data_IF_047872916310
#
_entry.id   IF_047872916310
#
_cell.length_a   1.000
_cell.length_b   1.000
_cell.length_c   1.000
_cell.angle_alpha   90.00
_cell.angle_beta   90.00
_cell.angle_gamma   90.00
#
_symmetry.space_group_name_H-M   'P 1'
#
loop_
_entity.id
_entity.type
_entity.pdbx_description
1 polymer ?
#
# COMPACT_ATOMS: atom_id res chain seq x y z
N UNK A 1 -7.89 28.68 -13.21
CA UNK A 1 -8.20 27.00 -12.89
C UNK A 1 -6.77 26.24 -13.26
N UNK A 2 -6.19 25.92 -14.53
CA UNK A 2 -5.60 24.58 -14.74
C UNK A 2 -4.26 24.89 -13.67
N UNK A 3 -3.74 25.66 -13.26
CA UNK A 3 -2.41 26.06 -12.47
C UNK A 3 -3.00 25.98 -11.15
N UNK A 4 -4.14 26.38 -10.77
CA UNK A 4 -4.39 25.67 -9.20
C UNK A 4 -4.34 24.16 -8.78
N UNK A 5 -5.29 23.72 -9.59
CA UNK A 5 -5.02 22.51 -9.87
C UNK A 5 -3.57 21.82 -10.05
N UNK A 6 -2.63 22.29 -10.93
CA UNK A 6 -1.62 21.63 -11.14
C UNK A 6 -0.80 21.60 -9.43
N UNK A 7 -0.91 22.94 -9.33
CA UNK A 7 -0.32 22.90 -7.54
C UNK A 7 -1.36 22.18 -7.02
N UNK A 8 -2.32 21.88 -6.74
CA UNK A 8 -2.63 21.00 -5.72
C UNK A 8 -2.21 19.48 -6.07
N UNK A 9 -2.42 19.27 -7.34
CA UNK A 9 -2.01 17.63 -7.27
C UNK A 9 -0.27 17.56 -7.11
N UNK A 10 0.01 18.59 -7.25
CA UNK A 10 1.97 18.72 -7.24
C UNK A 10 2.09 18.66 -5.30
N UNK A 11 1.68 19.34 -4.95
CA UNK A 11 1.01 19.44 -3.65
C UNK A 11 1.46 17.64 -3.04
N UNK A 12 0.18 16.99 -3.50
CA UNK A 12 -0.37 15.50 -3.26
C UNK A 12 1.05 14.64 -3.55
N UNK A 13 1.23 14.72 -4.70
CA UNK A 13 2.36 13.96 -4.76
C UNK A 13 3.63 14.17 -3.93
N UNK A 14 3.71 15.65 -3.67
CA UNK A 14 4.81 15.58 -2.45
C UNK A 14 4.82 15.10 -1.18
N UNK A 15 3.41 15.01 -0.57
CA UNK A 15 2.88 14.56 0.44
C UNK A 15 3.08 12.66 0.31
N UNK A 16 2.52 12.48 -0.72
CA UNK A 16 2.56 10.83 -1.26
C UNK A 16 3.70 10.57 -1.07
N UNK A 17 4.80 10.60 -1.94
CA UNK A 17 6.54 10.88 -1.91
C UNK A 17 6.93 10.61 -0.72
N UNK A 18 6.86 11.77 0.50
CA UNK A 18 7.12 11.18 1.83
C UNK A 18 6.42 10.02 2.38
N UNK A 19 5.59 9.81 2.13
CA UNK A 19 4.79 8.80 2.46
C UNK A 19 5.92 7.53 2.45
N UNK A 20 6.52 7.76 1.50
CA UNK A 20 7.52 6.67 1.30
C UNK A 20 8.99 6.54 2.32
N UNK A 21 9.39 7.66 3.05
CA UNK A 21 10.04 7.78 4.00
C UNK A 21 9.14 7.17 5.62
N UNK A 22 7.86 7.54 5.38
CA UNK A 22 6.89 6.71 6.48
C UNK A 22 6.86 5.27 6.24
N UNK A 23 6.70 4.47 5.36
CA UNK A 23 7.44 3.25 5.00
C UNK A 23 8.26 3.11 5.42
N UNK A 24 9.49 3.71 4.83
CA UNK A 24 11.03 3.42 5.78
C UNK A 24 11.10 3.23 6.91
N UNK A 25 10.41 3.90 7.99
CA UNK A 25 10.46 4.29 9.23
C UNK A 25 9.48 2.76 10.44
N UNK A 26 8.36 3.05 9.61
CA UNK A 26 7.36 1.91 10.13
C UNK A 26 8.23 0.56 10.52
N UNK A 27 8.94 -0.21 8.78
CA UNK A 27 9.68 -1.11 8.56
C UNK A 27 11.17 -1.30 9.23
N UNK A 28 11.74 -0.07 9.71
CA UNK A 28 13.14 0.25 10.39
C UNK A 28 12.59 -0.35 11.92
N UNK A 29 11.89 0.34 12.07
CA UNK A 29 11.04 0.36 13.82
C UNK A 29 10.84 -1.02 14.13
N UNK A 30 10.10 -2.08 12.78
CA UNK A 30 9.45 -2.89 13.25
C UNK A 30 10.53 -4.92 12.65
N UNK A 31 11.33 -4.26 12.04
CA UNK A 31 12.67 -5.52 11.85
C UNK A 31 13.67 -5.38 12.83
N UNK A 32 13.92 -6.73 12.99
CA UNK A 32 15.20 -6.95 13.88
C UNK A 32 16.22 -5.91 13.07
N UNK A 33 17.18 -5.67 14.54
CA UNK A 33 18.38 -4.62 14.22
C UNK A 33 19.28 -4.89 13.42
N UNK A 34 19.41 -6.06 13.29
CA UNK A 34 19.99 -6.82 12.14
C UNK A 34 19.77 -6.65 10.56
N UNK A 35 18.72 -5.85 10.28
CA UNK A 35 17.85 -6.00 9.13
C UNK A 35 17.60 -4.30 8.63
N UNK A 36 18.11 -3.57 9.33
CA UNK A 36 17.73 -1.92 9.85
C UNK A 36 17.97 -1.45 8.59
N UNK A 37 19.09 -1.37 8.04
CA UNK A 37 20.05 -0.89 7.02
C UNK A 37 19.28 -1.57 5.62
N UNK A 38 18.93 -3.09 5.81
CA UNK A 38 18.61 -3.10 4.51
C UNK A 38 16.78 -2.70 4.36
N UNK A 39 15.86 -2.70 5.29
CA UNK A 39 15.04 -1.84 5.16
C UNK A 39 14.72 -0.32 4.55
N UNK A 40 16.21 0.29 5.09
CA UNK A 40 16.20 1.62 4.44
C UNK A 40 16.42 1.47 3.32
N UNK A 41 17.30 1.08 2.33
CA UNK A 41 17.83 1.01 1.16
C UNK A 41 17.09 0.18 0.14
N UNK A 42 15.86 -0.66 0.66
CA UNK A 42 15.34 -1.37 0.08
C UNK A 42 14.14 -0.52 -0.50
N UNK A 43 13.70 0.47 0.08
CA UNK A 43 12.57 1.34 0.33
C UNK A 43 12.95 2.70 -0.88
N UNK A 44 14.32 2.81 -0.95
CA UNK A 44 14.34 3.95 -1.95
C UNK A 44 14.68 3.35 -3.19
N UNK A 45 15.50 2.13 -2.95
CA UNK A 45 15.48 0.97 -4.54
C UNK A 45 14.19 0.76 -5.05
N UNK A 46 13.48 0.20 -4.47
CA UNK A 46 11.96 -0.36 -4.60
C UNK A 46 11.50 1.37 -5.23
N UNK A 47 10.93 2.73 -4.90
CA UNK A 47 10.86 3.64 -5.48
C UNK A 47 11.59 4.00 -6.45
N UNK A 48 13.03 4.20 -6.46
CA UNK A 48 13.81 4.42 -7.66
C UNK A 48 13.36 3.75 -8.92
N UNK A 49 13.45 2.58 -8.84
CA UNK A 49 13.03 1.52 -9.54
C UNK A 49 11.52 1.52 -10.35
N UNK A 50 11.01 1.51 -9.33
CA UNK A 50 9.43 2.27 -9.35
C UNK A 50 9.09 3.44 -10.50
N UNK A 51 9.89 3.76 -9.99
CA UNK A 51 10.00 5.66 -11.32
C UNK A 51 10.42 4.93 -12.56
N UNK A 52 11.37 4.06 -12.76
CA UNK A 52 11.67 3.83 -14.16
C UNK A 52 10.69 3.03 -14.68
N UNK A 53 10.35 2.25 -14.38
CA UNK A 53 9.35 0.93 -14.67
C UNK A 53 7.90 1.93 -14.83
N UNK A 54 7.40 2.71 -14.44
CA UNK A 54 6.23 3.37 -14.10
C UNK A 54 6.67 4.55 -15.67
N UNK A 55 7.40 5.24 -15.65
CA UNK A 55 7.70 5.82 -16.31
C UNK A 55 7.60 5.33 -18.13
N UNK A 56 8.38 4.38 -18.23
CA UNK A 56 8.65 3.89 -19.27
C UNK A 56 7.53 3.08 -20.12
N UNK A 57 6.66 2.54 -18.74
CA UNK A 57 5.92 1.37 -19.48
C UNK A 57 4.44 1.27 -18.36
N UNK A 58 4.74 1.47 -17.28
CA UNK A 58 3.42 1.45 -16.49
C UNK A 58 2.85 3.04 -16.81
N UNK A 59 2.73 3.91 -17.14
CA UNK A 59 1.78 5.15 -17.13
C UNK A 59 1.53 4.94 -18.85
N UNK A 60 2.09 4.11 -19.76
CA UNK A 60 1.27 3.70 -21.01
C UNK A 60 0.65 2.59 -20.71
N UNK A 61 0.66 1.75 -19.87
CA UNK A 61 -0.59 0.39 -19.64
C UNK A 61 -1.43 1.14 -19.33
N UNK A 62 -1.43 1.90 -18.26
CA UNK A 62 -2.52 2.91 -17.61
C UNK A 62 -3.27 3.57 -18.50
N UNK A 63 -2.50 4.75 -19.05
CA UNK A 63 -3.11 5.87 -19.56
C UNK A 63 -3.34 6.01 -21.22
N UNK A 64 -2.41 5.17 -21.46
CA UNK A 64 -1.50 5.10 -23.23
C UNK A 64 -1.12 6.49 -23.08
N UNK A 65 -0.62 6.50 -22.50
CA UNK A 65 0.29 8.21 -22.41
C UNK A 65 1.58 8.08 -22.52
N UNK A 66 2.68 8.49 -23.61
CA UNK A 66 4.31 7.90 -23.45
C UNK A 66 4.52 9.95 -23.63
N UNK A 67 5.73 9.72 -22.16
CA UNK A 67 6.29 11.02 -22.28
C UNK A 67 7.58 11.12 -23.48
N UNK A 68 8.04 10.09 -23.85
CA UNK A 68 9.14 9.86 -25.24
C UNK A 68 8.83 11.08 -26.24
N UNK A 69 8.61 12.24 -25.57
CA UNK A 69 8.07 13.37 -26.92
C UNK A 69 9.21 14.58 -26.82
N UNK A 70 9.49 15.79 -27.31
CA UNK A 70 10.38 16.52 -27.18
C UNK A 70 10.03 17.32 -25.85
N UNK A 71 10.85 18.33 -24.83
CA UNK A 71 10.15 18.65 -23.83
C UNK A 71 9.69 20.10 -23.96
N UNK A 72 9.09 20.41 -25.34
CA UNK A 72 8.56 21.79 -25.85
C UNK A 72 6.78 21.39 -25.81
N UNK A 73 6.32 19.29 -25.83
CA UNK A 73 5.35 19.11 -25.86
C UNK A 73 5.09 18.92 -24.48
N UNK A 74 5.89 18.64 -23.33
CA UNK A 74 5.17 17.72 -22.02
C UNK A 74 5.41 18.85 -21.25
N UNK A 75 5.80 20.28 -21.68
CA UNK A 75 5.20 21.79 -20.96
C UNK A 75 3.64 22.04 -21.23
N UNK A 76 3.09 21.13 -22.02
CA UNK A 76 2.13 22.04 -23.01
C UNK A 76 0.35 21.68 -21.21
N UNK A 77 -0.19 22.84 -21.36
CA UNK A 77 -1.65 23.04 -20.23
C UNK A 77 -0.99 22.84 -19.30
N UNK A 78 0.39 23.45 -18.57
CA UNK A 78 0.86 23.77 -17.45
C UNK A 78 1.36 22.77 -16.64
N UNK A 79 1.95 21.70 -18.01
CA UNK A 79 2.58 20.76 -17.11
C UNK A 79 1.63 19.61 -16.32
N UNK A 80 0.40 19.82 -16.66
CA UNK A 80 -0.46 19.10 -15.74
C UNK A 80 -0.26 17.70 -15.90
N UNK A 81 -0.32 17.28 -16.89
CA UNK A 81 -0.20 15.42 -17.55
C UNK A 81 1.04 15.26 -16.99
N UNK A 82 2.09 16.22 -16.66
CA UNK A 82 3.73 15.85 -15.68
C UNK A 82 3.29 15.59 -14.30
N UNK A 83 3.06 16.82 -13.64
CA UNK A 83 2.22 16.60 -12.24
C UNK A 83 1.42 15.47 -11.72
N UNK A 84 0.19 14.72 -12.84
CA UNK A 84 -0.84 13.59 -12.31
C UNK A 84 0.08 12.33 -12.81
N UNK A 85 1.15 12.66 -13.52
CA UNK A 85 2.14 11.32 -13.65
C UNK A 85 3.11 11.46 -12.26
N UNK A 86 3.40 12.15 -11.79
CA UNK A 86 4.50 12.34 -10.61
C UNK A 86 3.54 12.18 -9.54
N UNK A 87 2.07 12.50 -9.32
CA UNK A 87 1.54 11.94 -8.51
C UNK A 87 0.76 10.36 -8.25
N UNK A 88 0.68 10.00 -9.49
CA UNK A 88 0.13 8.36 -9.73
C UNK A 88 1.36 7.24 -9.46
N UNK A 89 2.59 8.18 -10.07
CA UNK A 89 3.72 7.36 -9.90
C UNK A 89 3.83 7.14 -8.75
N UNK A 90 3.63 8.02 -7.46
CA UNK A 90 3.35 7.42 -6.28
C UNK A 90 3.13 6.80 -5.60
N UNK A 91 1.37 6.43 -6.02
CA UNK A 91 0.69 5.19 -5.70
C UNK A 91 1.31 3.99 -6.18
N UNK A 92 1.56 3.83 -7.46
CA UNK A 92 2.27 2.81 -7.93
C UNK A 92 3.50 2.11 -7.32
N UNK A 93 4.64 3.58 -6.85
CA UNK A 93 5.63 3.10 -6.31
C UNK A 93 5.08 2.57 -4.60
N UNK A 94 3.94 2.62 -4.28
CA UNK A 94 2.94 2.23 -2.63
C UNK A 94 3.43 0.71 -2.66
N UNK A 95 2.89 0.29 -4.11
CA UNK A 95 2.85 -1.47 -4.40
C UNK A 95 4.19 -2.48 -3.79
N UNK A 96 5.25 -1.81 -4.57
CA UNK A 96 6.44 -2.75 -3.81
C UNK A 96 7.23 -2.11 -2.77
N UNK A 97 6.56 -0.85 -1.80
CA UNK A 97 7.10 -0.48 -0.30
C UNK A 97 5.76 -0.78 0.60
N UNK A 98 4.68 -1.63 -0.07
CA UNK A 98 3.86 -2.43 0.79
C UNK A 98 4.37 -3.62 0.93
N UNK A 99 4.65 -4.29 -0.28
CA UNK A 99 5.14 -6.19 -0.21
C UNK A 99 6.44 -5.86 0.43
N UNK A 100 7.09 -5.06 0.47
CA UNK A 100 8.50 -4.75 1.33
C UNK A 100 8.88 -5.32 2.50
N UNK A 101 7.64 -4.60 3.69
CA UNK A 101 6.76 -4.97 5.08
C UNK A 101 6.65 -6.37 5.27
N UNK A 102 6.07 -7.02 4.43
CA UNK A 102 5.54 -9.04 4.14
C UNK A 102 6.77 -9.33 4.11
N UNK A 103 7.84 -9.18 3.47
CA UNK A 103 8.90 -10.22 3.01
C UNK A 103 10.09 -9.87 3.61
N UNK A 104 9.82 -8.74 4.57
CA UNK A 104 11.52 -8.62 5.41
C UNK A 104 11.80 -9.16 5.99
N UNK A 105 13.17 -9.00 5.96
CA UNK A 105 14.21 -10.25 6.77
C UNK A 105 15.10 -11.15 6.12
N UNK A 106 14.22 -11.86 5.04
CA UNK A 106 14.50 -12.85 4.82
C UNK A 106 14.74 -12.88 2.82
N UNK A 107 13.99 -11.89 2.35
CA UNK A 107 14.15 -11.65 0.59
C UNK A 107 15.68 -10.89 0.20
N UNK A 108 15.98 -12.04 -0.88
CA UNK A 108 16.91 -11.24 -1.55
C UNK A 108 16.69 -9.73 -2.39
N UNK A 109 17.60 -8.92 -2.34
CA UNK A 109 17.35 -7.55 -2.73
C UNK A 109 17.23 -7.66 -4.34
N UNK A 110 18.12 -8.23 -5.21
CA UNK A 110 18.20 -8.15 -6.35
C UNK A 110 16.56 -8.40 -6.98
N UNK A 111 16.29 -9.59 -6.84
CA UNK A 111 15.25 -10.30 -7.09
C UNK A 111 13.51 -9.96 -6.91
N UNK A 112 13.74 -8.99 -5.83
CA UNK A 112 12.65 -8.03 -5.32
C UNK A 112 12.94 -6.89 -6.40
N UNK A 113 13.84 -6.22 -6.52
CA UNK A 113 13.69 -5.00 -7.68
C UNK A 113 13.62 -5.48 -8.66
N UNK A 114 13.81 -6.75 -9.31
CA UNK A 114 13.11 -7.56 -10.69
C UNK A 114 12.01 -7.56 -10.64
N UNK A 115 10.81 -8.10 -9.42
CA UNK A 115 9.62 -7.76 -9.17
C UNK A 115 9.12 -6.64 -9.17
N UNK A 116 10.04 -5.41 -8.74
CA UNK A 116 8.90 -4.45 -8.64
C UNK A 116 9.09 -4.00 -9.98
N UNK A 117 10.05 -4.16 -10.84
CA UNK A 117 10.06 -4.09 -12.76
C UNK A 117 8.51 -4.14 -13.41
N UNK A 118 8.05 -5.53 -12.79
CA UNK A 118 6.97 -6.55 -13.47
C UNK A 118 6.06 -5.87 -13.07
N UNK A 119 5.69 -5.93 -11.86
CA UNK A 119 4.75 -4.94 -10.93
C UNK A 119 3.97 -4.04 -10.72
N UNK A 120 5.12 -2.76 -11.39
CA UNK A 120 4.68 -1.71 -11.11
C UNK A 120 4.74 -1.05 -13.18
N UNK A 121 5.29 -2.19 -13.62
CA UNK A 121 5.13 -2.00 -15.39
C UNK A 121 4.65 -2.41 -15.67
N UNK A 122 3.57 -3.64 -14.92
CA UNK A 122 2.56 -3.97 -15.36
C UNK A 122 1.33 -4.63 -14.92
N UNK A 123 1.49 -5.35 -13.51
CA UNK A 123 0.62 -6.22 -13.05
C UNK A 123 -0.52 -4.52 -12.43
N UNK A 124 0.04 -3.70 -11.78
CA UNK A 124 -0.94 -2.28 -11.05
C UNK A 124 -1.17 -2.18 -12.55
N UNK A 125 -0.72 -0.90 -13.06
CA UNK A 125 -0.83 -0.38 -14.07
C UNK A 125 -2.00 -0.86 -14.84
N UNK A 126 -2.06 -2.56 -14.93
CA UNK A 126 -3.30 -2.65 -15.72
C UNK A 126 -4.46 -2.68 -14.82
N UNK A 127 -4.48 -3.15 -14.06
CA UNK A 127 -5.90 -3.06 -12.82
C UNK A 127 -6.46 -1.15 -12.46
N UNK A 128 -5.01 -0.56 -12.50
CA UNK A 128 -5.05 1.25 -12.38
C UNK A 128 -6.28 1.25 -13.38
N UNK A 129 -5.30 1.18 -14.98
CA UNK A 129 -6.21 1.40 -16.02
C UNK A 129 -7.31 0.91 -16.05
N UNK A 130 -7.92 0.14 -15.94
CA UNK A 130 -9.57 -0.68 -15.49
C UNK A 130 -10.14 0.37 -15.08
N UNK A 131 -9.80 0.96 -13.74
CA UNK A 131 -10.54 1.37 -12.58
C UNK A 131 -10.58 3.27 -12.99
N UNK A 132 -9.61 3.63 -13.01
CA UNK A 132 -9.27 5.26 -13.45
C UNK A 132 -9.11 5.86 -14.52
N UNK A 133 -9.02 5.12 -15.50
CA UNK A 133 -9.00 4.87 -17.22
C UNK A 133 -9.64 4.26 -17.78
N UNK A 134 -10.90 3.74 -17.46
CA UNK A 134 -12.12 2.72 -18.06
C UNK A 134 -11.30 2.00 -19.06
N UNK A 135 -10.24 1.54 -19.47
CA UNK A 135 -9.70 0.22 -20.13
C UNK A 135 -10.47 -0.45 -20.36
N UNK A 136 -10.83 -1.18 -21.33
CA UNK A 136 -11.62 -1.70 -22.19
C UNK A 136 -12.99 -1.74 -21.91
N UNK A 137 -13.58 -0.37 -21.08
CA UNK A 137 -15.00 -0.05 -21.54
C UNK A 137 -15.54 -0.90 -19.95
N UNK A 138 -14.46 -1.04 -19.41
CA UNK A 138 -14.86 -1.75 -18.02
C UNK A 138 -15.60 -1.14 -17.01
N UNK A 139 -15.42 -0.19 -16.54
CA UNK A 139 -16.56 0.87 -15.16
C UNK A 139 -17.69 0.99 -16.44
N UNK A 140 -17.70 2.12 -17.61
CA UNK A 140 -19.44 1.73 -18.29
C UNK A 140 -19.83 0.22 -18.64
N UNK A 141 -19.43 -0.85 -18.56
CA UNK A 141 -20.24 -2.06 -18.67
C UNK A 141 -20.79 -2.02 -17.21
N UNK A 142 -19.93 -2.07 -16.18
CA UNK A 142 -20.53 -2.07 -14.67
C UNK A 142 -21.44 -0.97 -14.52
N UNK A 143 -21.46 0.24 -15.08
CA UNK A 143 -22.61 1.40 -14.69
C UNK A 143 -23.36 0.67 -15.56
N UNK A 144 -23.57 0.16 -16.78
CA UNK A 144 -24.80 -0.14 -17.56
C UNK A 144 -25.75 -1.32 -17.33
N UNK A 145 -24.53 -2.08 -16.56
CA UNK A 145 -25.37 -3.36 -16.17
C UNK A 145 -26.15 -3.01 -14.61
N UNK A 146 -25.10 -2.35 -13.56
CA UNK A 146 -25.25 -2.58 -12.24
C UNK A 146 -25.95 -0.75 -11.99
N UNK A 147 -25.76 0.01 -12.87
CA UNK A 147 -26.66 1.26 -12.10
C UNK A 147 -25.40 2.05 -12.27
N UNK A 148 -24.22 1.85 -11.63
CA UNK A 148 -22.91 2.69 -11.27
C UNK A 148 -21.70 1.33 -11.33
N UNK A 149 -20.93 3.24 -11.61
CA UNK A 149 -19.22 2.05 -11.69
C UNK A 149 -18.60 1.56 -10.46
N UNK A 150 -17.71 0.42 -10.54
CA UNK A 150 -16.93 0.14 -9.42
C UNK A 150 -16.09 1.70 -9.24
N UNK A 151 -16.50 2.25 -7.53
CA UNK A 151 -16.03 3.20 -7.56
C UNK A 151 -15.20 3.03 -6.24
N UNK A 152 -13.69 3.87 -6.74
CA UNK A 152 -12.85 3.60 -5.50
C UNK A 152 -11.79 5.04 -5.68
N UNK A 153 -11.94 5.45 -5.00
CA UNK A 153 -11.92 7.16 -5.01
C UNK A 153 -10.50 7.38 -5.25
N UNK A 154 -9.43 7.00 -4.39
CA UNK A 154 -8.25 7.28 -3.87
C UNK A 154 -7.69 5.40 -3.79
N UNK A 155 -7.99 4.47 -3.92
CA UNK A 155 -7.36 3.16 -3.98
C UNK A 155 -7.11 2.35 -2.94
N UNK A 156 -8.20 2.17 -2.24
CA UNK A 156 -8.39 1.21 -1.46
C UNK A 156 -8.44 -0.70 -1.86
N UNK A 157 -9.04 -0.60 -3.15
CA UNK A 157 -9.03 -1.57 -3.68
C UNK A 157 -7.37 -1.53 -4.71
N UNK A 158 -7.21 -0.27 -5.69
CA UNK A 158 -6.80 -0.31 -6.70
C UNK A 158 -4.80 -0.57 -6.08
N UNK A 159 -4.75 0.27 -4.98
CA UNK A 159 -3.37 0.49 -4.62
C UNK A 159 -3.20 -0.78 -3.51
N UNK A 160 -3.81 -0.57 -2.21
CA UNK A 160 -3.98 -1.03 -0.92
C UNK A 160 -4.88 -2.77 -1.30
N UNK A 161 -5.66 -3.25 -1.42
CA UNK A 161 -6.13 -4.35 -1.50
C UNK A 161 -5.02 -5.41 -2.85
N UNK A 162 -4.51 -4.38 -4.14
CA UNK A 162 -3.64 -4.56 -5.30
C UNK A 162 -2.44 -5.06 -4.53
N UNK A 163 -1.61 -4.03 -3.91
CA UNK A 163 -0.50 -4.35 -2.93
C UNK A 163 -0.65 -5.10 -2.19
N UNK A 164 -1.07 -5.34 -1.12
CA UNK A 164 -1.81 -6.67 -0.21
C UNK A 164 -1.95 -7.74 -0.55
N UNK A 165 -2.64 -8.29 -1.51
CA UNK A 165 -2.84 -9.23 -2.19
C UNK A 165 -1.34 -9.83 -2.59
N UNK A 166 -1.12 -9.38 -3.37
CA UNK A 166 0.53 -9.80 -3.81
C UNK A 166 1.71 -10.01 -3.16
N UNK A 167 1.61 -8.76 -1.95
CA UNK A 167 2.36 -9.18 -0.32
C UNK A 167 2.55 -10.76 -0.09
N UNK A 168 0.95 -10.86 -0.04
CA UNK A 168 0.57 -12.58 0.64
C UNK A 168 1.16 -13.73 -0.60
N UNK A 169 1.03 -13.04 -1.90
CA UNK A 169 1.46 -14.62 -2.94
C UNK A 169 3.19 -14.61 -2.45
N UNK A 170 3.67 -13.35 -2.33
CA UNK A 170 5.32 -13.09 -1.98
C UNK A 170 5.60 -13.74 -0.73
N UNK A 171 5.01 -13.80 0.03
CA UNK A 171 5.10 -14.02 1.81
C UNK A 171 5.01 -15.60 1.44
N UNK A 172 3.84 -16.27 0.96
CA UNK A 172 3.73 -17.74 0.77
C UNK A 172 5.11 -18.24 -0.15
N UNK A 173 5.52 -17.54 -0.68
CA UNK A 173 6.48 -18.42 -1.65
C UNK A 173 8.11 -18.24 -0.86
N UNK A 174 7.67 -17.24 -0.33
CA UNK A 174 9.32 -17.33 0.71
C UNK A 174 9.10 -18.04 2.00
N UNK A 175 8.29 -18.53 2.32
CA UNK A 175 7.92 -18.74 3.81
C UNK A 175 8.20 -18.26 4.85
N UNK A 176 8.55 -18.80 6.06
CA UNK A 176 8.30 -18.16 7.10
C UNK A 176 10.51 -17.93 7.53
N UNK A 177 10.18 -16.55 8.51
CA UNK A 177 12.06 -16.61 8.66
C UNK A 177 11.94 -18.07 9.73
N UNK A 178 13.10 -18.29 9.69
CA UNK A 178 14.41 -19.33 10.23
C UNK A 178 14.23 -19.22 11.95
N UNK A 179 13.53 -19.97 12.72
CA UNK A 179 13.08 -20.08 13.69
C UNK A 179 11.32 -19.50 14.52
N UNK A 180 10.68 -19.02 13.13
CA UNK A 180 9.51 -18.28 13.48
C UNK A 180 8.40 -18.96 14.20
N UNK A 181 8.56 -20.35 13.67
CA UNK A 181 7.63 -21.31 13.83
C UNK A 181 8.21 -22.72 14.22
N UNK A 182 8.17 -23.21 15.77
CA UNK A 182 8.87 -24.12 16.23
C UNK A 182 7.98 -25.11 16.24
N UNK A 183 8.66 -26.68 16.03
CA UNK A 183 8.00 -27.97 15.74
C UNK A 183 6.80 -28.23 16.64
N UNK A 184 7.02 -27.55 18.37
CA UNK A 184 6.42 -27.89 19.03
C UNK A 184 4.65 -26.88 19.11
N UNK A 185 4.82 -26.25 17.97
CA UNK A 185 3.56 -25.24 17.81
C UNK A 185 3.95 -23.91 18.55
N UNK A 186 4.77 -23.45 19.08
CA UNK A 186 5.20 -22.70 19.38
C UNK A 186 5.56 -21.13 18.34
N UNK A 187 5.22 -19.98 18.51
CA UNK A 187 5.52 -19.01 17.67
C UNK A 187 6.37 -18.49 17.87
N UNK A 188 7.52 -17.87 17.92
CA UNK A 188 8.63 -17.12 18.73
C UNK A 188 8.71 -15.55 18.34
N UNK A 189 8.30 -14.97 19.18
CA UNK A 189 8.04 -13.36 19.61
C UNK A 189 9.56 -12.52 18.87
N UNK A 190 9.16 -12.16 17.70
CA UNK A 190 10.06 -11.47 17.07
C UNK A 190 9.34 -9.36 17.55
N UNK A 191 9.81 -9.05 18.50
CA UNK A 191 8.96 -7.76 18.98
C UNK A 191 9.64 -6.61 18.13
N UNK A 192 9.45 -5.35 18.18
CA UNK A 192 9.66 -4.16 16.89
C UNK A 192 11.45 -3.69 17.55
N UNK A 193 12.09 -3.50 16.66
CA UNK A 193 13.51 -3.44 17.28
C UNK A 193 13.31 -1.83 17.69
N UNK A 194 12.44 -0.56 17.33
CA UNK A 194 12.59 0.25 17.83
C UNK A 194 11.12 1.08 17.31
N UNK A 195 10.52 1.23 18.90
CA UNK A 195 9.64 2.00 19.02
C UNK A 195 9.72 3.42 18.45
N UNK A 196 9.84 4.27 18.76
CA UNK A 196 10.20 5.74 18.06
C UNK A 196 10.76 6.11 16.61
N UNK A 197 11.22 4.84 15.99
CA UNK A 197 11.18 4.68 14.30
C UNK A 197 9.89 4.26 14.03
N UNK A 198 9.09 3.14 14.61
CA UNK A 198 8.12 2.73 13.88
C UNK A 198 6.74 3.53 14.17
N UNK A 199 6.86 4.73 15.29
CA UNK A 199 5.92 5.93 15.81
C UNK A 199 6.14 6.67 14.19
N UNK A 200 7.54 7.34 14.54
CA UNK A 200 7.98 8.00 13.41
C UNK A 200 7.05 7.63 11.99
N UNK A 201 7.26 6.78 11.69
CA UNK A 201 6.72 6.14 10.56
C UNK A 201 5.01 6.11 10.23
N UNK A 202 4.88 5.77 11.33
CA UNK A 202 3.12 6.21 11.43
C UNK A 202 2.92 7.41 10.91
N UNK A 203 3.46 8.18 11.96
CA UNK A 203 2.85 9.73 11.47
C UNK A 203 3.24 10.34 10.62
N UNK A 204 4.55 10.02 9.54
CA UNK A 204 4.59 10.68 8.39
C UNK A 204 3.83 10.07 7.49
N UNK A 205 3.14 8.58 7.84
CA UNK A 205 2.65 7.87 6.59
C UNK A 205 0.93 8.74 6.83
N UNK A 206 0.40 9.13 8.41
CA UNK A 206 -0.73 9.27 8.42
C UNK A 206 -1.13 10.74 7.80
N UNK A 207 0.51 11.76 8.03
CA UNK A 207 0.21 13.20 7.05
C UNK A 207 -0.24 13.18 5.63
N UNK A 208 0.89 12.07 5.34
CA UNK A 208 1.11 12.08 4.25
C UNK A 208 -0.04 11.38 2.75
N UNK A 209 -1.14 10.26 3.89
CA UNK A 209 -2.25 10.09 3.56
C UNK A 209 -3.47 11.08 3.29
N UNK A 210 -3.38 12.39 4.04
CA UNK A 210 -4.24 13.52 3.18
C UNK A 210 -3.73 13.91 2.10
N UNK A 211 -2.21 13.83 1.60
CA UNK A 211 -1.97 14.31 0.07
C UNK A 211 -2.72 13.08 -0.77
N UNK A 212 -2.40 11.92 -0.23
CA UNK A 212 -3.20 10.74 -0.78
C UNK A 212 -4.90 10.25 -1.24
N UNK A 213 -5.45 10.59 -0.26
CA UNK A 213 -7.21 10.68 -0.37
C UNK A 213 -7.47 12.36 -0.86
N UNK A 214 -6.75 13.61 -0.43
CA UNK A 214 -7.82 14.94 -0.70
C UNK A 214 -7.27 15.24 -1.93
N UNK A 215 -6.12 14.89 -2.65
CA UNK A 215 -5.27 15.40 -3.89
C UNK A 215 -5.92 13.96 -5.06
N UNK A 216 -6.64 13.12 -4.53
CA UNK A 216 -7.30 12.02 -5.61
C UNK A 216 -8.51 12.97 -6.79
N UNK A 217 -8.75 13.99 -5.75
CA UNK A 217 -9.52 14.56 -6.73
C UNK A 217 -9.47 15.47 -7.81
N UNK A 218 -8.25 15.21 -7.93
CA UNK A 218 -6.61 16.14 -9.20
C UNK A 218 -7.47 17.47 -9.42
N UNK A 219 -8.21 17.64 -8.76
CA UNK A 219 -8.28 19.61 -8.71
C UNK A 219 -9.04 20.21 -7.55
N UNK A 220 -9.00 21.14 -7.21
CA UNK A 220 -9.69 21.93 -6.18
C UNK A 220 -11.66 21.65 -6.59
N UNK A 221 -11.92 20.97 -5.23
CA UNK A 221 -13.59 20.82 -5.49
C UNK A 221 -13.89 20.67 -4.53
N UNK A 222 -15.40 21.16 -4.20
CA UNK A 222 -16.39 20.89 -2.54
C UNK A 222 -16.30 19.99 -2.01
N UNK A 223 -15.87 18.61 -2.33
CA UNK A 223 -15.54 17.98 -1.79
C UNK A 223 -14.01 17.34 -1.09
N UNK A 224 -13.24 18.49 -1.25
CA UNK A 224 -12.00 18.14 -0.78
C UNK A 224 -11.74 18.44 0.89
N UNK A 225 -13.06 19.14 1.53
CA UNK A 225 -13.23 19.20 2.44
C UNK A 225 -13.85 17.71 3.20
N UNK A 226 -15.10 17.46 2.70
CA UNK A 226 -15.48 15.91 3.08
C UNK A 226 -14.59 14.84 3.25
N UNK A 227 -13.64 14.87 1.98
CA UNK A 227 -12.66 13.95 1.71
C UNK A 227 -11.60 13.80 2.99
N UNK A 228 -11.38 15.29 3.38
CA UNK A 228 -10.22 15.04 4.61
C UNK A 228 -10.50 14.99 6.12
N UNK A 229 -12.08 15.72 6.30
CA UNK A 229 -12.90 14.96 7.25
C UNK A 229 -13.18 13.87 7.30
N UNK A 230 -13.58 12.62 6.19
CA UNK A 230 -13.62 11.38 6.27
C UNK A 230 -12.44 10.92 6.33
N UNK A 231 -11.10 10.83 5.96
CA UNK A 231 -10.04 10.61 6.51
C UNK A 231 -9.57 10.30 7.65
N UNK A 232 -10.14 11.68 8.27
CA UNK A 232 -9.16 11.91 10.08
C UNK A 232 -9.89 10.84 10.37
N UNK A 233 -11.17 10.97 10.11
CA UNK A 233 -12.70 10.25 10.67
C UNK A 233 -12.46 9.02 10.92
N UNK A 234 -12.01 8.32 9.23
CA UNK A 234 -11.78 6.51 9.44
C UNK A 234 -10.49 6.69 10.67
N UNK A 235 -9.19 7.34 10.19
CA UNK A 235 -8.22 6.89 10.84
C UNK A 235 -8.34 6.90 12.67
N UNK A 236 -9.43 8.00 12.98
CA UNK A 236 -9.79 7.84 14.64
C UNK A 236 -11.05 6.46 14.66
N UNK A 237 -11.49 6.13 14.12
CA UNK A 237 -11.98 5.06 14.36
C UNK A 237 -10.85 3.74 13.97
N UNK A 238 -10.36 4.05 13.17
CA UNK A 238 -9.53 2.67 13.30
C UNK A 238 -7.85 2.59 14.21
N UNK A 239 -7.72 3.92 14.96
CA UNK A 239 -6.90 4.02 16.30
C UNK A 239 -7.76 3.81 17.23
N UNK A 240 -8.84 4.10 17.64
CA UNK A 240 -9.89 3.65 18.48
C UNK A 240 -10.44 2.39 18.75
N UNK A 241 -10.33 1.10 17.84
CA UNK A 241 -10.39 -0.14 17.59
C UNK A 241 -9.27 -0.35 18.19
N UNK A 242 -7.95 0.01 17.27
CA UNK A 242 -6.93 -0.97 18.13
C UNK A 242 -6.34 -0.86 19.19
N UNK A 243 -6.52 0.21 19.92
CA UNK A 243 -6.69 0.79 21.63
C UNK A 243 -7.70 -0.32 22.03
N UNK A 244 -9.08 -0.38 21.96
CA UNK A 244 -9.63 -1.07 22.28
C UNK A 244 -9.32 -2.70 22.77
N UNK A 245 -8.64 -3.51 21.13
CA UNK A 245 -8.56 -5.00 21.57
C UNK A 245 -7.25 -5.25 21.25
N UNK A 246 -6.25 -3.95 20.86
CA UNK A 246 -4.59 -4.11 20.85
C UNK A 246 -4.10 -4.44 22.15
N UNK A 247 -4.73 -4.37 23.13
CA UNK A 247 -4.22 -4.30 24.49
C UNK A 247 -2.79 -3.11 24.81
N UNK A 248 -3.23 -1.92 24.27
CA UNK A 248 -2.16 -1.00 24.06
C UNK A 248 -1.00 -1.81 22.93
N UNK A 249 -0.96 -2.23 22.78
CA UNK A 249 0.38 -2.78 22.05
C UNK A 249 0.32 -1.45 20.77
N UNK A 250 1.83 -1.09 20.49
CA UNK A 250 2.16 -0.48 20.19
C UNK A 250 2.02 -0.43 18.56
N UNK A 251 2.63 -1.34 18.29
CA UNK A 251 2.65 -1.87 17.05
C UNK A 251 0.95 -2.43 16.27
N UNK A 252 0.32 -2.21 16.96
CA UNK A 252 -1.81 -2.18 16.37
C UNK A 252 -1.31 -0.66 16.99
N UNK A 253 -1.11 -0.06 17.69
CA UNK A 253 -1.20 1.33 17.53
C UNK A 253 -1.21 2.58 16.97
N UNK A 254 -0.19 1.83 16.87
CA UNK A 254 0.62 2.85 15.20
C UNK A 254 0.08 1.89 14.30
N UNK A 255 -0.42 1.41 13.86
CA UNK A 255 -1.19 0.56 12.77
C UNK A 255 -2.84 0.57 12.19
N UNK A 256 -3.33 0.71 13.81
CA UNK A 256 -4.63 1.13 14.08
C UNK A 256 -5.10 2.43 12.94
N UNK A 257 -4.85 3.64 12.64
CA UNK A 257 -4.75 4.52 12.11
C UNK A 257 -4.76 4.36 10.57
N UNK A 258 -3.97 3.63 10.33
CA UNK A 258 -3.31 3.35 8.76
C UNK A 258 -4.33 2.37 8.43
N UNK A 259 -4.85 1.50 9.07
CA UNK A 259 -6.32 0.86 8.61
C UNK A 259 -7.54 1.57 8.01
N UNK A 260 -7.63 2.43 9.23
CA UNK A 260 -8.94 3.35 8.87
C UNK A 260 -8.62 4.02 7.67
N UNK A 261 -7.12 4.56 7.57
CA UNK A 261 -7.02 5.51 6.32
C UNK A 261 -7.28 4.21 4.67
N UNK A 262 -6.74 3.02 4.83
CA UNK A 262 -6.49 2.12 3.75
C UNK A 262 -8.11 2.00 3.63
N UNK A 263 -9.38 1.65 4.59
CA UNK A 263 -10.31 1.33 4.48
C UNK A 263 -11.10 2.30 3.41
N UNK A 264 -11.12 3.94 3.83
CA UNK A 264 -11.68 5.10 3.80
C UNK A 264 -11.34 5.34 2.61
N UNK A 265 -10.43 5.00 1.86
CA UNK A 265 -9.52 5.62 0.08
C UNK A 265 -11.02 5.24 -1.08
N UNK A 266 -11.33 4.20 -0.73
CA UNK A 266 -12.46 3.91 -1.97
C UNK A 266 -13.45 5.22 -1.57
N UNK A 267 -14.09 5.57 -0.74
CA UNK A 267 -15.34 6.50 -0.33
C UNK A 267 -15.08 7.57 0.69
N UNK A 268 -14.35 8.06 0.43
CA UNK A 268 -13.59 9.27 1.17
C UNK A 268 -14.51 10.50 0.93
N UNK A 269 -14.37 10.60 -0.51
CA UNK A 269 -15.25 11.33 -1.14
C UNK A 269 -16.88 11.16 -1.29
N UNK A 270 -17.84 10.30 -0.96
CA UNK A 270 -18.83 9.86 -0.81
C UNK A 270 -19.53 9.28 0.70
N UNK A 271 -18.94 9.16 0.89
CA UNK A 271 -19.55 8.91 2.46
C UNK A 271 -19.81 9.54 3.78
N UNK A 272 -21.39 9.55 4.81
CA UNK A 272 -21.10 10.63 5.78
C UNK A 272 -19.93 10.57 7.01
N UNK A 273 -19.49 11.30 7.56
CA UNK A 273 -18.22 11.48 8.26
C UNK A 273 -18.36 10.29 9.60
N UNK A 274 -20.08 10.27 10.04
CA UNK A 274 -19.77 9.17 11.10
C UNK A 274 -19.89 7.79 10.34
N UNK A 275 -20.42 7.72 9.12
CA UNK A 275 -19.70 6.44 8.32
C UNK A 275 -18.58 6.23 8.06
N UNK A 276 -17.45 7.32 8.06
CA UNK A 276 -16.39 6.79 7.95
C UNK A 276 -15.73 6.42 8.83
N UNK A 277 -16.42 6.64 10.74
CA UNK A 277 -15.77 6.62 11.53
C UNK A 277 -16.01 5.03 11.85
N UNK A 278 -17.22 4.85 11.54
CA UNK A 278 -17.69 3.31 11.52
C UNK A 278 -16.67 2.45 10.68
N UNK A 279 -16.42 2.71 9.28
CA UNK A 279 -15.29 2.38 8.40
C UNK A 279 -14.19 2.04 9.37
N UNK A 280 -13.11 2.82 9.67
CA UNK A 280 -12.46 2.94 10.49
C UNK A 280 -12.22 1.96 11.45
N UNK A 281 -13.14 2.19 12.06
CA UNK A 281 -13.58 1.15 13.54
C UNK A 281 -13.24 -0.09 13.34
N UNK A 282 -14.17 -0.23 12.09
CA UNK A 282 -14.42 -1.79 11.62
C UNK A 282 -12.84 -2.90 10.94
N UNK A 283 -12.75 -1.54 10.32
CA UNK A 283 -11.15 -1.94 9.89
C UNK A 283 -10.07 -2.14 10.64
N UNK A 284 -9.87 -0.99 11.58
CA UNK A 284 -9.17 -1.71 12.72
C UNK A 284 -9.32 -2.89 14.02
N UNK A 285 -10.18 -3.02 13.86
CA UNK A 285 -10.46 -4.73 14.69
C UNK A 285 -10.59 -5.36 13.75
N UNK A 286 -10.76 -5.69 12.33
CA UNK A 286 -10.60 -6.47 11.21
C UNK A 286 -8.85 -6.51 11.00
N UNK A 287 -7.98 -5.34 11.01
CA UNK A 287 -6.60 -5.64 11.24
C UNK A 287 -5.80 -6.18 12.27
N UNK A 288 -6.15 -5.90 13.42
CA UNK A 288 -5.74 -6.29 14.68
C UNK A 288 -6.07 -7.82 14.81
N UNK A 289 -6.87 -8.43 14.50
CA UNK A 289 -8.04 -9.85 14.62
C UNK A 289 -6.83 -10.39 13.37
N UNK A 290 -6.77 -10.37 12.49
CA UNK A 290 -6.63 -10.61 11.25
C UNK A 290 -4.70 -10.85 11.40
N UNK A 291 -4.12 -9.72 12.03
CA UNK A 291 -2.98 -10.11 11.73
C UNK A 291 -2.49 -11.36 12.88
N UNK A 292 -3.79 -11.34 14.33
CA UNK A 292 -3.06 -12.17 14.81
C UNK A 292 -3.03 -13.01 14.73
N UNK A 293 -4.82 -13.48 13.86
CA UNK A 293 -4.91 -15.01 13.20
C UNK A 293 -4.01 -15.41 12.07
N UNK A 294 -3.31 -14.75 11.58
CA UNK A 294 -2.10 -14.78 10.53
C UNK A 294 -1.37 -15.49 10.52
N UNK A 295 -0.78 -14.90 11.81
CA UNK A 295 0.43 -15.33 12.68
C UNK A 295 0.60 -16.23 13.14
N UNK A 296 -0.46 -16.73 14.04
CA UNK A 296 -0.60 -17.53 14.94
C UNK A 296 -1.54 -18.66 14.71
N UNK A 297 -2.83 -18.79 13.72
CA UNK A 297 -3.34 -19.65 13.11
C UNK A 297 -3.13 -20.19 11.61
N UNK A 298 -3.16 -19.48 10.83
CA UNK A 298 -2.27 -19.77 9.41
C UNK A 298 -1.30 -19.81 9.16
N UNK A 299 -0.12 -19.56 10.20
CA UNK A 299 1.16 -19.86 10.11
C UNK A 299 1.92 -19.30 8.70
N UNK A 300 1.33 -17.79 8.66
CA UNK A 300 1.99 -17.03 7.78
C UNK A 300 2.60 -15.91 8.68
N UNK A 301 4.07 -16.00 7.80
CA UNK A 301 5.27 -15.20 8.51
C UNK A 301 4.80 -13.85 7.66
N UNK A 302 4.00 -12.88 7.91
CA UNK A 302 3.82 -11.47 7.17
C UNK A 302 4.33 -10.90 8.73
N UNK A 303 5.70 -9.95 7.97
CA UNK A 303 6.05 -9.52 8.87
C UNK A 303 5.52 -8.24 9.39
N UNK A 304 5.38 -7.66 8.87
CA UNK A 304 4.08 -6.35 9.38
C UNK A 304 2.77 -6.33 9.25
N UNK A 305 2.27 -7.71 8.50
CA UNK A 305 1.00 -7.67 8.65
C UNK A 305 0.57 -6.43 7.59
N UNK A 306 0.82 -6.35 6.09
CA UNK A 306 0.29 -5.93 5.25
C UNK A 306 -0.47 -6.55 4.34
N UNK A 307 -0.41 -7.94 4.56
CA UNK A 307 -2.00 -8.29 4.22
C UNK A 307 -2.98 -8.43 4.79
N UNK A 308 -3.10 -8.06 6.19
CA UNK A 308 -4.41 -8.04 7.22
C UNK A 308 -4.60 -6.33 6.95
N UNK A 309 -3.72 -5.68 6.90
CA UNK A 309 -3.54 -4.11 6.76
C UNK A 309 -4.06 -3.60 5.36
N UNK A 310 -3.15 -3.98 4.18
CA UNK A 310 -3.76 -3.35 3.25
C UNK A 310 -4.63 -4.18 2.32
N UNK A 311 -4.22 -5.72 2.07
CA UNK A 311 -4.82 -6.63 1.41
C UNK A 311 -6.66 -6.83 1.94
N UNK A 312 -6.83 -6.72 3.28
CA UNK A 312 -8.08 -7.21 3.90
C UNK A 312 -8.52 -5.85 4.03
N UNK A 313 -8.17 -4.69 4.70
CA UNK A 313 -8.70 -3.25 4.63
C UNK A 313 -8.99 -2.90 3.78
N UNK A 314 -7.98 -2.63 2.61
CA UNK A 314 -8.38 -2.66 1.14
C UNK A 314 -9.95 -2.89 0.40
N UNK A 315 -9.34 -4.08 0.62
CA UNK A 315 -11.22 -5.40 0.38
C UNK A 315 -12.63 -4.78 1.05
N UNK A 316 -12.03 -4.65 2.19
CA UNK A 316 -13.22 -4.51 3.37
C UNK A 316 -13.71 -2.78 2.53
N UNK A 317 -12.62 -1.82 2.18
CA UNK A 317 -13.26 -0.83 2.35
C UNK A 317 -13.33 -0.42 1.04
N UNK A 318 -12.94 -1.03 -0.03
CA UNK A 318 -13.68 -0.76 -1.36
C UNK A 318 -15.40 -1.72 -1.14
N UNK A 319 -15.52 -2.79 -0.82
CA UNK A 319 -16.83 -3.32 -0.47
C UNK A 319 -17.37 -2.32 0.34
N UNK A 320 -16.85 -1.71 1.38
CA UNK A 320 -17.94 -0.77 2.30
C UNK A 320 -17.97 0.77 2.00
N UNK A 321 -17.39 0.57 0.94
CA UNK A 321 -18.64 1.96 0.08
C UNK A 321 -19.49 1.35 -0.91
N UNK A 322 -19.72 0.73 -1.20
CA UNK A 322 -20.44 0.49 -1.75
C UNK A 322 -22.38 0.07 -0.73
N UNK A 323 -21.69 0.46 0.57
CA UNK A 323 -23.00 0.37 1.68
C UNK A 323 -22.60 1.73 2.29
N UNK A 324 -22.13 2.65 2.33
CA UNK A 324 -21.64 3.58 3.23
C UNK A 324 -21.98 4.55 2.35
N UNK A 325 -21.37 5.07 1.15
CA UNK A 325 -21.40 5.65 -0.11
C UNK A 325 -22.58 6.06 -0.41
N UNK A 326 -23.96 5.21 0.37
CA UNK A 326 -25.57 4.72 -0.32
C UNK A 326 -26.15 6.51 0.26
N UNK A 327 -27.10 6.97 -0.44
CA UNK A 327 -27.64 7.93 0.40
C UNK A 327 -28.74 7.48 1.31
N UNK A 328 -29.36 6.52 1.55
CA UNK A 328 -30.13 5.85 2.42
C UNK A 328 -28.89 5.90 4.01
N UNK A 329 -27.89 5.67 4.01
CA UNK A 329 -27.39 5.56 4.71
C UNK A 329 -26.56 7.36 5.34
N UNK A 330 -26.52 7.98 4.59
CA UNK A 330 -25.80 9.76 4.26
C UNK A 330 -24.98 9.95 3.29
N UNK A 331 -24.54 9.00 2.33
CA UNK A 331 -23.64 9.40 1.34
C UNK A 331 -23.93 10.06 0.28
N UNK A 332 -23.42 10.25 -0.58
CA UNK A 332 -23.85 11.16 -1.63
C UNK A 332 -24.65 10.20 -3.15
N UNK A 333 -24.59 9.00 -2.97
CA UNK A 333 -24.81 8.09 -3.17
C UNK A 333 -24.37 7.49 -4.86
N UNK A 334 -24.29 7.05 -5.73
CA UNK A 334 -24.10 6.81 -6.93
C UNK A 334 -23.05 5.84 -6.89
N UNK A 335 -23.01 4.78 -5.96
CA UNK A 335 -22.33 3.83 -5.73
C UNK A 335 -23.22 2.17 -6.08
N UNK A 336 -22.91 1.12 -6.38
CA UNK A 336 -23.35 -0.13 -6.20
C UNK A 336 -22.47 -1.30 -5.46
N UNK A 337 -23.55 -1.78 -5.13
CA UNK A 337 -22.57 -3.04 -4.00
C UNK A 337 -22.20 -4.34 -5.06
N UNK A 338 -22.72 -3.96 -6.15
CA UNK A 338 -22.48 -5.51 -6.83
C UNK A 338 -21.20 -5.06 -7.16
N UNK A 339 -21.29 -3.65 -7.81
CA UNK A 339 -19.77 -3.44 -8.88
C UNK A 339 -18.84 -3.21 -7.63
N UNK A 340 -18.85 -2.90 -6.85
CA UNK A 340 -17.96 -2.92 -5.27
C UNK A 340 -17.20 -4.56 -5.41
N UNK A 341 -18.55 -5.60 -5.22
CA UNK A 341 -17.99 -6.96 -5.14
C UNK A 341 -17.47 -7.17 -6.53
N UNK A 342 -17.72 -6.99 -7.49
CA UNK A 342 -16.95 -7.30 -9.19
C UNK A 342 -15.70 -6.84 -9.14
N UNK A 343 -15.52 -5.55 -8.39
CA UNK A 343 -14.38 -4.79 -8.55
C UNK A 343 -13.04 -5.19 -7.87
N UNK A 344 -13.44 -5.29 -6.80
CA UNK A 344 -12.64 -6.09 -5.20
C UNK A 344 -12.48 -7.54 -5.99
N UNK A 345 -13.32 -8.25 -6.44
CA UNK A 345 -13.04 -9.74 -6.57
C UNK A 345 -11.88 -9.28 -7.86
N UNK A 346 -12.12 -8.59 -8.95
CA UNK A 346 -11.21 -8.69 -10.00
C UNK A 346 -9.91 -8.00 -9.56
N UNK A 347 -9.25 -6.89 -8.57
CA UNK A 347 -8.68 -6.86 -7.56
C UNK A 347 -7.50 -7.84 -7.20
N UNK A 348 -8.41 -8.87 -6.28
CA UNK A 348 -7.96 -9.62 -5.64
C UNK A 348 -7.28 -10.49 -6.77
N UNK A 349 -8.12 -11.06 -7.56
CA UNK A 349 -7.84 -11.88 -8.43
C UNK A 349 -6.40 -11.14 -9.36
N UNK A 350 -6.55 -10.05 -9.83
CA UNK A 350 -5.45 -9.44 -10.57
C UNK A 350 -4.11 -9.65 -9.67
N UNK A 351 -3.99 -9.42 -8.30
CA UNK A 351 -2.81 -9.68 -7.77
C UNK A 351 -2.79 -10.74 -7.22
N UNK A 352 -3.33 -11.75 -7.19
CA UNK A 352 -3.17 -12.79 -6.64
C UNK A 352 -2.40 -13.68 -8.28
N UNK A 353 -2.91 -13.45 -9.36
CA UNK A 353 -2.58 -14.24 -10.43
C UNK A 353 -1.47 -13.37 -10.89
N UNK A 354 -0.88 -12.01 -10.82
CA UNK A 354 0.20 -11.47 -11.07
C UNK A 354 1.49 -11.79 -10.38
N UNK A 355 0.74 -11.81 -8.88
CA UNK A 355 1.60 -11.93 -8.25
C UNK A 355 2.31 -13.35 -7.77
N UNK A 356 1.65 -15.16 -8.00
CA UNK A 356 2.10 -15.70 -8.55
C UNK A 356 3.30 -15.58 -9.31
N UNK A 357 2.36 -15.22 -10.59
CA UNK A 357 3.42 -15.43 -11.74
C UNK A 357 4.85 -14.91 -11.69
N UNK A 358 4.85 -13.34 -11.17
CA UNK A 358 5.70 -12.82 -10.96
C UNK A 358 6.99 -13.06 -9.88
N UNK A 359 6.46 -13.59 -8.69
CA UNK A 359 7.47 -14.15 -7.69
C UNK A 359 8.04 -15.76 -8.08
N UNK A 360 6.80 -16.31 -8.58
CA UNK A 360 7.37 -17.84 -8.57
C UNK A 360 8.16 -17.91 -10.17
N UNK A 361 7.91 -17.16 -11.31
CA UNK A 361 8.96 -17.06 -12.60
C UNK A 361 10.24 -16.29 -11.45
N UNK A 362 10.44 -15.19 -10.84
CA UNK A 362 11.79 -15.05 -10.15
C UNK A 362 12.22 -16.46 -9.39
N UNK A 363 11.60 -16.91 -8.47
CA UNK A 363 11.96 -18.12 -8.01
C UNK A 363 12.50 -18.67 -8.25
N UNK A 364 11.69 -19.02 -9.80
CA UNK A 364 12.31 -20.55 -10.22
C UNK A 364 13.82 -20.03 -11.04
N UNK A 365 14.31 -18.85 -11.85
CA UNK A 365 15.18 -18.59 -11.84
C UNK A 365 16.42 -18.03 -11.36
N UNK A 366 15.96 -16.95 -10.07
CA UNK A 366 17.32 -16.34 -9.41
C UNK A 366 16.92 -17.04 -7.88
N UNK A 367 15.57 -17.76 -7.02
CA UNK A 367 15.34 -17.27 -6.02
C UNK A 367 15.06 -16.72 -5.81
N UNK A 368 14.34 -16.30 -4.53
CA UNK A 368 13.60 -15.40 -4.04
C UNK A 368 14.51 -15.06 -2.28
N UNK A 369 14.83 -16.07 -1.50
CA UNK A 369 15.37 -15.95 -0.42
C UNK A 369 16.87 -16.27 0.05
N UNK A 370 17.02 -15.28 1.21
CA UNK A 370 18.35 -15.34 1.62
C UNK A 370 18.25 -16.57 1.95
N UNK A 371 19.86 -16.92 1.58
CA UNK A 371 20.16 -18.69 2.26
C UNK A 371 20.08 -18.69 4.04
N UNK A 372 20.22 -19.59 4.43
CA UNK A 372 20.06 -19.96 6.05
C UNK A 372 21.22 -19.00 7.10
N UNK A 373 22.48 -18.95 6.35
CA UNK A 373 23.49 -17.94 7.18
C UNK A 373 23.61 -16.62 6.88
N UNK A 374 22.91 -16.55 5.41
CA UNK A 374 22.45 -14.71 5.21
C UNK A 374 21.83 -14.27 6.30
N UNK A 375 20.55 -14.60 5.99
CA UNK A 375 19.06 -14.67 7.17
C UNK A 375 19.77 -14.69 8.68
N UNK A 376 20.44 -15.68 8.92
CA UNK A 376 21.36 -15.57 10.70
C UNK A 376 22.02 -14.40 10.94
N UNK A 377 22.85 -14.10 9.85
CA UNK A 377 24.08 -13.23 10.25
C UNK A 377 22.77 -11.76 10.18
N UNK A 378 21.52 -11.75 9.31
CA UNK A 378 20.89 -10.40 8.77
C UNK A 378 21.19 -9.89 7.84
N UNK A 379 20.74 -9.24 7.03
CA UNK A 379 20.43 -8.48 5.55
C UNK A 379 21.26 -7.64 5.83
N UNK A 380 21.64 -6.82 6.34
CA UNK A 380 22.51 -5.74 6.86
C UNK A 380 23.88 -5.95 6.21
N UNK A 381 24.31 -7.19 7.19
CA UNK A 381 25.54 -7.54 7.21
C UNK A 381 26.01 -8.74 5.54
N UNK A 382 24.81 -9.16 5.37
CA UNK A 382 25.07 -9.87 4.17
C UNK A 382 25.01 -9.34 2.74
N UNK A 383 24.11 -8.32 2.63
CA UNK A 383 23.76 -7.70 1.19
C UNK A 383 24.33 -6.29 1.37
N UNK A 384 24.97 -5.61 2.43
CA UNK A 384 25.18 -4.20 2.18
C UNK A 384 26.47 -3.83 3.15
N UNK A 385 27.30 -4.81 3.66
CA UNK A 385 27.98 -5.17 3.91
C UNK A 385 28.77 -4.14 5.64
N UNK A 386 27.43 -3.43 6.00
CA UNK A 386 27.44 -2.72 7.37
C UNK A 386 26.29 -2.33 8.74
N UNK A 387 26.48 -2.17 9.36
CA UNK A 387 25.39 -2.03 10.69
C UNK A 387 24.55 -0.92 10.69
N UNK A 388 23.76 -1.01 11.11
CA UNK A 388 22.63 0.48 11.42
C UNK A 388 23.16 1.53 12.25
N UNK A 389 24.59 0.76 12.99
CA UNK A 389 25.40 1.62 14.33
C UNK A 389 26.82 1.03 13.79
N UNK A 390 26.80 1.27 12.84
CA UNK A 390 28.51 0.97 12.73
C UNK A 390 29.74 1.23 13.47
N UNK A 391 29.39 2.84 14.22
CA UNK A 391 30.63 3.39 15.00
C UNK A 391 30.51 2.39 16.59
N UNK A 392 29.51 1.88 16.85
CA UNK A 392 29.48 1.19 17.83
C UNK A 392 29.88 -0.34 17.74
N UNK A 393 30.48 -0.79 16.95
CA UNK A 393 31.16 -2.05 16.44
C UNK A 393 32.74 -1.65 16.48
N UNK A 394 32.99 -0.72 16.23
CA UNK A 394 34.50 -0.61 16.19
C UNK A 394 35.35 -0.37 17.74
N UNK A 395 36.41 -1.60 17.60
CA UNK A 395 36.75 -1.09 18.85
C UNK A 395 37.96 -0.30 18.39
N UNK A 396 38.14 0.53 19.31
CA UNK A 396 39.00 1.75 19.07
C UNK A 396 40.55 0.98 20.09
#
# INVERSE_FOLDING_TARGET
>A
MQSVDTLFILLGAIMVLAMHAGFAFLEVGTVRQKNQVNALVKIIADLSVSAVAYFFVGYGVAYGVSFLVGADKLVANSGFELTKFFFLFTFAAAIPAIISGGIAERAKFGPQLLATVFLVGLIYPFFEGLVWNNNFGFQDALKAQFGAPFHDFAGSAVVHAVGGWIALTAVLLLGARSGRYRKEGAVAAHPPSSIPFLALGSWILIVGWFGFNVMSAQKVSDISGLVALNSLMAMVGGTLAALAIGRNDPGFVYNGPLAGLVAVCAGSDVMHPVGSLAVGFMAGLLFVKMFSYTQNKLRIDDVLGVWPLHGLCGAFGALACGIFGSASLGGLGGVSLVSQLIGTGLAIAVALVGGFVVYGLIRAFMGLRLDQEDEFNGADLSIHQVSATPERETSW
#
